data_IF_767392286461
#
_entry.id   IF_767392286461
#
_cell.length_a   1.000
_cell.length_b   1.000
_cell.length_c   1.000
_cell.angle_alpha   90.00
_cell.angle_beta   90.00
_cell.angle_gamma   90.00
#
_symmetry.space_group_name_H-M   'P 1'
#
loop_
_entity.id
_entity.type
_entity.pdbx_description
1 polymer ?
#
# COMPACT_ATOMS: atom_id res chain seq x y z
N UNK A 1 -47.73 41.67 -16.27
CA UNK A 1 -47.04 40.55 -16.22
C UNK A 1 -45.40 40.53 -15.67
N UNK A 2 -44.99 39.87 -14.60
CA UNK A 2 -44.20 39.67 -14.12
C UNK A 2 -43.11 38.59 -14.41
N UNK A 3 -41.42 38.76 -14.95
CA UNK A 3 -41.23 37.53 -15.37
C UNK A 3 -40.40 37.34 -13.83
N UNK A 4 -40.54 35.74 -13.42
CA UNK A 4 -39.79 35.22 -12.54
C UNK A 4 -38.82 34.82 -12.78
N UNK A 5 -37.66 35.39 -12.05
CA UNK A 5 -36.00 34.76 -11.55
C UNK A 5 -36.30 33.98 -11.42
N UNK A 6 -35.52 32.57 -12.33
CA UNK A 6 -35.10 31.47 -11.83
C UNK A 6 -33.70 31.24 -11.17
N UNK A 7 -33.84 31.14 -10.12
CA UNK A 7 -33.02 31.26 -9.27
C UNK A 7 -32.06 29.53 -9.71
N UNK A 8 -30.70 29.59 -10.03
CA UNK A 8 -30.42 28.48 -10.94
C UNK A 8 -29.22 28.18 -9.12
N UNK A 9 -29.79 27.71 -8.42
CA UNK A 9 -28.56 26.69 -6.91
C UNK A 9 -27.44 26.16 -7.90
N UNK A 10 -26.12 26.61 -8.01
CA UNK A 10 -25.24 26.18 -8.37
C UNK A 10 -24.76 25.09 -7.04
N UNK A 11 -25.00 24.21 -7.17
CA UNK A 11 -24.42 22.88 -5.71
C UNK A 11 -22.55 23.27 -5.83
N UNK A 12 -21.99 23.64 -5.27
CA UNK A 12 -20.61 23.66 -5.22
C UNK A 12 -20.13 22.05 -4.31
N UNK A 13 -20.13 21.78 -5.05
CA UNK A 13 -19.56 19.91 -4.40
C UNK A 13 -17.94 20.12 -4.57
N UNK A 14 -17.87 20.98 -2.68
CA UNK A 14 -16.19 20.70 -2.05
C UNK A 14 -15.73 19.98 -2.04
N UNK A 15 -14.30 19.57 -2.67
CA UNK A 15 -13.50 18.25 -2.93
C UNK A 15 -13.61 18.28 -1.09
N UNK A 16 -13.83 17.22 -0.71
CA UNK A 16 -13.36 17.16 0.74
C UNK A 16 -12.10 17.08 0.97
N UNK A 17 -11.37 17.49 1.48
CA UNK A 17 -10.22 18.66 1.84
C UNK A 17 -9.67 17.63 3.11
N UNK A 18 -8.87 16.14 2.86
CA UNK A 18 -8.69 15.41 4.06
C UNK A 18 -7.62 16.09 4.66
N UNK A 19 -7.86 16.42 5.96
CA UNK A 19 -7.58 16.82 6.83
C UNK A 19 -6.13 16.19 7.23
N UNK A 20 -5.15 15.87 6.26
CA UNK A 20 -4.08 15.60 6.99
C UNK A 20 -3.25 16.24 7.76
N UNK A 21 -3.48 15.91 9.44
CA UNK A 21 -2.91 15.67 10.33
C UNK A 21 -1.19 15.27 10.17
N UNK A 22 -1.13 15.17 9.02
CA UNK A 22 0.51 14.17 8.60
C UNK A 22 -0.03 12.52 9.79
N UNK A 23 -0.77 11.98 9.54
CA UNK A 23 -0.48 11.21 9.95
C UNK A 23 -1.31 9.53 8.79
N UNK A 24 -0.62 8.93 8.80
CA UNK A 24 -1.25 7.91 7.43
C UNK A 24 -2.40 6.58 7.86
N UNK A 25 -3.68 7.21 7.22
CA UNK A 25 -5.04 6.47 7.16
C UNK A 25 -4.16 4.99 6.28
N UNK A 26 -3.77 4.32 6.73
CA UNK A 26 -3.21 2.84 6.02
C UNK A 26 -4.01 2.41 5.62
N UNK A 27 -5.25 2.01 5.85
CA UNK A 27 -6.55 1.50 5.18
C UNK A 27 -7.41 2.10 4.26
N UNK A 28 -7.85 3.58 4.65
CA UNK A 28 -8.16 4.29 3.61
C UNK A 28 -6.94 4.84 2.68
N UNK A 29 -6.00 4.89 2.83
CA UNK A 29 -5.10 4.83 1.18
C UNK A 29 -5.14 3.90 0.89
N UNK A 30 -5.12 2.47 0.91
CA UNK A 30 -5.23 1.36 0.09
C UNK A 30 -6.73 0.92 -0.21
N UNK A 31 -8.17 1.53 0.23
CA UNK A 31 -9.04 1.37 -0.66
C UNK A 31 -9.07 1.64 -1.88
N UNK A 32 -9.58 0.90 -2.47
CA UNK A 32 -9.90 1.56 -3.98
C UNK A 32 -8.62 0.63 -4.94
N UNK A 33 -8.59 1.32 -5.81
CA UNK A 33 -7.61 1.15 -6.63
C UNK A 33 -5.81 1.98 -6.35
N UNK A 34 -5.13 1.04 -6.55
CA UNK A 34 -3.42 1.95 -5.94
C UNK A 34 -2.42 1.01 -6.81
N UNK A 35 -1.73 1.88 -6.95
CA UNK A 35 -0.47 1.47 -8.40
C UNK A 35 0.72 1.84 -7.64
N UNK A 36 2.01 0.83 -7.08
CA UNK A 36 2.96 0.97 -7.01
C UNK A 36 4.10 0.76 -8.17
N UNK A 37 4.88 1.63 -8.17
CA UNK A 37 6.02 1.53 -9.04
C UNK A 37 7.38 1.38 -8.23
N UNK A 38 7.90 0.07 -8.54
CA UNK A 38 9.43 0.08 -7.21
C UNK A 38 10.42 -0.68 -8.84
N UNK A 39 11.60 -0.10 -7.90
CA UNK A 39 13.15 -0.84 -8.62
C UNK A 39 13.49 -2.19 -7.62
N UNK A 40 13.67 -3.07 -7.92
CA UNK A 40 14.14 -4.25 -6.77
C UNK A 40 15.62 -4.06 -7.44
N UNK A 41 16.59 -3.69 -6.09
CA UNK A 41 18.19 -4.26 -6.80
C UNK A 41 18.85 -5.62 -5.43
N UNK A 42 18.91 -6.55 -6.67
CA UNK A 42 20.09 -7.57 -5.75
C UNK A 42 20.76 -7.92 -6.10
N UNK A 43 21.98 -8.27 -4.99
CA UNK A 43 23.27 -7.77 -4.72
C UNK A 43 23.97 -8.90 -6.32
N UNK A 44 24.65 -8.60 -7.36
CA UNK A 44 25.53 -9.33 -8.36
C UNK A 44 24.00 -9.09 -9.47
N UNK A 45 23.04 -8.17 -9.45
CA UNK A 45 22.12 -8.63 -10.35
C UNK A 45 22.33 -7.14 -10.90
N UNK A 46 21.30 -7.12 -12.44
CA UNK A 46 20.93 -5.72 -12.52
C UNK A 46 19.51 -5.31 -11.82
N UNK A 47 19.53 -3.93 -11.94
CA UNK A 47 18.36 -3.68 -11.63
C UNK A 47 17.06 -3.50 -12.21
N UNK A 48 15.93 -3.82 -11.73
CA UNK A 48 15.00 -4.30 -12.54
C UNK A 48 13.69 -3.90 -12.07
N UNK A 49 12.57 -3.83 -12.72
CA UNK A 49 11.07 -3.27 -12.43
C UNK A 49 10.14 -4.06 -11.74
N UNK A 50 9.65 -3.24 -10.45
CA UNK A 50 8.58 -4.42 -10.27
C UNK A 50 7.21 -2.99 -9.90
N UNK A 51 6.14 -3.30 -10.69
CA UNK A 51 4.54 -2.78 -10.61
C UNK A 51 3.92 -3.54 -10.03
N UNK A 52 3.10 -3.37 -9.23
CA UNK A 52 1.87 -3.43 -8.00
C UNK A 52 0.82 -3.07 -8.56
N UNK A 53 -0.72 -3.37 -9.11
CA UNK A 53 -1.79 -2.73 -9.38
C UNK A 53 -2.71 -3.68 -8.26
N UNK A 54 -3.13 -2.72 -7.50
CA UNK A 54 -4.03 -2.87 -6.27
C UNK A 54 -5.12 -2.42 -5.59
N UNK A 55 -6.51 -3.53 -5.91
CA UNK A 55 -7.36 -3.21 -4.95
C UNK A 55 -8.04 -3.67 -3.98
N UNK A 56 -8.18 -2.51 -3.09
CA UNK A 56 -8.61 -2.96 -1.56
C UNK A 56 -9.56 -2.47 -0.93
N UNK A 57 -10.09 -3.13 -0.49
CA UNK A 57 -11.52 -3.02 0.94
C UNK A 57 -12.34 -3.97 1.57
N UNK A 58 -13.08 -3.48 2.60
CA UNK A 58 -13.40 -4.55 3.57
C UNK A 58 -14.12 -5.87 2.64
N UNK A 59 -13.93 -6.84 3.53
CA UNK A 59 -14.90 -7.87 3.24
C UNK A 59 -16.26 -7.74 4.34
N UNK A 60 -16.94 -8.67 3.81
CA UNK A 60 -18.43 -9.22 4.64
C UNK A 60 -17.89 -9.45 6.33
N UNK A 61 -17.18 -9.95 6.83
CA UNK A 61 -16.21 -10.02 7.89
C UNK A 61 -15.38 -9.41 8.50
N UNK A 62 -16.00 -7.98 8.08
CA UNK A 62 -14.86 -6.61 8.09
C UNK A 62 -13.52 -6.31 8.35
N UNK A 63 -12.55 -7.60 7.45
CA UNK A 63 -11.18 -7.73 7.56
C UNK A 63 -11.11 -6.75 6.26
N UNK A 64 -9.54 -6.05 6.38
CA UNK A 64 -9.70 -5.30 5.09
C UNK A 64 -8.73 -6.70 4.46
N UNK A 65 -9.05 -5.95 3.02
CA UNK A 65 -8.71 -7.55 2.00
C UNK A 65 -8.45 -6.63 0.76
N UNK A 66 -6.81 -7.26 0.48
CA UNK A 66 -5.62 -6.35 -0.87
C UNK A 66 -5.14 -7.30 -1.37
N UNK A 67 -5.92 -7.27 -2.97
CA UNK A 67 -5.59 -7.75 -3.50
C UNK A 67 -4.48 -7.37 -5.04
N UNK A 68 -3.46 -8.08 -4.90
CA UNK A 68 -2.18 -7.52 -5.79
C UNK A 68 -2.17 -8.20 -7.30
N UNK A 69 -1.87 -7.31 -8.14
CA UNK A 69 -1.45 -7.61 -9.63
C UNK A 69 0.03 -7.33 -9.50
N UNK A 70 0.95 -8.49 -9.36
CA UNK A 70 2.08 -8.36 -9.35
C UNK A 70 3.29 -8.37 -10.63
N UNK A 71 3.64 -7.70 -11.29
CA UNK A 71 4.37 -7.48 -12.48
C UNK A 71 5.74 -6.90 -12.49
N UNK A 72 6.81 -8.22 -12.38
CA UNK A 72 8.30 -7.97 -12.19
C UNK A 72 8.67 -8.72 -13.28
N UNK A 73 9.83 -7.46 -13.85
CA UNK A 73 10.19 -7.34 -15.21
C UNK A 73 11.41 -8.81 -15.21
N UNK A 74 10.86 -9.75 -16.22
CA UNK A 74 11.34 -11.07 -16.35
C UNK A 74 10.87 -12.10 -15.31
N UNK A 75 9.57 -11.95 -15.13
CA UNK A 75 8.87 -13.04 -14.95
C UNK A 75 7.57 -12.96 -14.87
N UNK A 76 6.97 -14.25 -14.64
CA UNK A 76 5.34 -14.14 -14.77
C UNK A 76 4.79 -13.10 -13.84
N UNK A 77 3.30 -12.84 -14.51
CA UNK A 77 2.77 -12.35 -13.73
C UNK A 77 1.87 -12.72 -12.37
N UNK A 78 1.88 -12.87 -11.25
CA UNK A 78 1.01 -13.07 -10.15
C UNK A 78 0.56 -11.93 -9.55
N UNK A 79 -0.77 -13.08 -8.92
CA UNK A 79 -1.63 -12.54 -7.46
C UNK A 79 -1.06 -12.75 -6.44
N UNK A 80 -1.42 -11.82 -5.76
CA UNK A 80 -1.19 -12.20 -4.03
C UNK A 80 -2.15 -11.44 -3.34
N UNK A 81 -2.49 -11.68 -2.11
CA UNK A 81 -3.69 -11.33 -1.07
C UNK A 81 -2.98 -11.16 0.01
N UNK A 82 -3.75 -9.94 0.71
CA UNK A 82 -3.44 -9.89 2.22
C UNK A 82 -4.68 -9.76 2.55
N UNK A 83 -4.99 -10.35 3.91
CA UNK A 83 -5.66 -10.30 4.86
C UNK A 83 -5.59 -9.53 5.83
N UNK A 84 -5.84 -8.03 6.60
CA UNK A 84 -5.40 -7.51 7.33
C UNK A 84 -6.47 -7.35 8.71
N UNK A 85 -6.16 -7.26 10.04
CA UNK A 85 -7.36 -6.55 10.70
C UNK A 85 -6.67 -5.85 11.74
N UNK A 86 -6.96 -5.33 12.45
CA UNK A 86 -6.58 -4.05 13.85
C UNK A 86 -6.76 -5.06 14.68
N UNK A 87 -6.02 -5.00 15.71
CA UNK A 87 -5.04 -5.31 16.91
C UNK A 87 -5.31 -4.11 17.93
N UNK A 88 -4.65 -3.06 17.00
CA UNK A 88 -5.26 -1.57 17.70
C UNK A 88 -5.11 -0.24 16.64
N UNK A 89 -5.98 0.85 17.13
CA UNK A 89 -5.46 2.08 16.22
C UNK A 89 -4.62 2.11 15.01
N UNK A 90 -3.67 1.56 15.22
CA UNK A 90 -1.85 1.88 14.51
C UNK A 90 -1.46 0.66 14.68
N UNK A 91 -2.27 -0.36 14.94
CA UNK A 91 -1.41 -1.91 14.72
C UNK A 91 -2.34 -3.01 14.21
N UNK A 92 -1.87 -3.48 13.20
CA UNK A 92 -2.83 -4.34 12.62
C UNK A 92 -1.40 -5.74 12.11
N UNK A 93 -2.65 -7.16 11.96
CA UNK A 93 -2.01 -8.25 11.70
C UNK A 93 -2.58 -8.91 10.54
N UNK A 94 -2.39 -9.93 10.53
CA UNK A 94 -3.16 -10.25 9.28
C UNK A 94 -2.24 -11.66 7.96
N UNK A 95 -2.21 -12.22 7.28
CA UNK A 95 -2.03 -12.79 6.29
C UNK A 95 -1.60 -12.73 5.12
N UNK A 96 -0.35 -13.06 4.16
CA UNK A 96 0.12 -12.32 2.84
C UNK A 96 -0.19 -14.00 2.37
N UNK A 97 -0.26 -14.26 0.99
CA UNK A 97 -0.20 -14.95 0.08
C UNK A 97 0.96 -15.79 0.18
N UNK A 98 2.24 -15.17 0.28
CA UNK A 98 3.55 -15.34 0.14
C UNK A 98 4.28 -15.35 1.14
N UNK A 99 3.96 -15.36 1.98
CA UNK A 99 4.12 -14.74 3.73
C UNK A 99 4.07 -16.56 4.42
N UNK A 100 5.08 -16.73 4.80
CA UNK A 100 5.02 -18.24 5.90
C UNK A 100 4.82 -18.05 7.46
N UNK A 101 3.34 -16.94 7.62
CA UNK A 101 3.23 -16.75 8.98
C UNK A 101 2.50 -15.37 8.60
N UNK A 102 2.18 -14.89 9.96
CA UNK A 102 1.69 -13.68 10.37
C UNK A 102 2.39 -12.01 9.77
N UNK A 103 1.55 -11.62 8.87
CA UNK A 103 2.07 -10.27 8.68
C UNK A 103 1.79 -8.85 10.27
N UNK A 104 2.87 -8.63 10.01
CA UNK A 104 3.13 -7.35 11.32
C UNK A 104 2.72 -6.01 10.94
N UNK A 105 2.08 -5.10 10.75
CA UNK A 105 1.90 -3.50 10.43
C UNK A 105 1.69 -2.59 11.51
N UNK A 106 2.72 -1.92 11.87
CA UNK A 106 2.94 -0.97 12.57
C UNK A 106 2.67 0.84 12.12
N UNK A 107 1.50 1.37 12.31
CA UNK A 107 1.65 2.89 11.56
C UNK A 107 1.86 4.05 12.84
N UNK A 108 2.91 4.57 12.54
CA UNK A 108 3.58 5.73 13.44
C UNK A 108 3.61 7.06 12.47
N UNK A 109 3.17 7.90 12.91
CA UNK A 109 2.68 9.57 12.09
C UNK A 109 2.38 9.17 10.46
N UNK A 110 2.87 10.00 10.33
CA UNK A 110 2.70 10.18 8.60
C UNK A 110 3.62 8.63 8.14
N UNK A 111 4.24 7.64 8.77
CA UNK A 111 4.60 6.34 7.99
C UNK A 111 4.00 5.21 8.54
N UNK A 112 4.21 3.70 7.97
CA UNK A 112 4.08 2.70 8.30
C UNK A 112 5.35 1.70 8.37
N UNK A 113 5.52 0.56 9.25
CA UNK A 113 6.02 -0.23 8.79
C UNK A 113 5.50 -2.06 8.85
N UNK A 114 6.02 -2.51 7.69
CA UNK A 114 5.31 -3.78 7.65
C UNK A 114 6.40 -4.65 7.71
N UNK A 115 5.96 -5.80 8.15
CA UNK A 115 7.19 -7.21 8.46
C UNK A 115 6.38 -8.50 8.33
N UNK A 116 7.75 -9.52 7.74
CA UNK A 116 6.64 -10.88 7.49
C UNK A 116 7.82 -11.54 6.84
N UNK A 117 7.86 -12.84 6.55
CA UNK A 117 8.78 -13.59 6.32
C UNK A 117 8.05 -14.46 4.94
N UNK A 118 9.15 -14.11 3.80
CA UNK A 118 8.76 -15.15 2.78
C UNK A 118 8.46 -16.69 2.81
N UNK A 119 7.73 -17.16 2.06
CA UNK A 119 7.16 -18.44 2.16
C UNK A 119 8.45 -18.82 1.20
N UNK A 120 9.18 -18.13 0.20
CA UNK A 120 10.12 -18.93 -0.58
C UNK A 120 11.36 -18.77 0.14
N UNK A 121 12.11 -18.98 0.61
CA UNK A 121 13.48 -18.75 0.63
C UNK A 121 13.93 -18.45 1.88
N UNK A 122 12.74 -17.92 2.81
CA UNK A 122 12.70 -17.57 4.02
C UNK A 122 13.43 -16.03 4.31
N UNK A 123 13.08 -15.37 3.23
CA UNK A 123 13.36 -13.60 3.03
C UNK A 123 12.45 -13.40 4.35
N UNK A 124 13.34 -12.34 5.52
CA UNK A 124 12.80 -11.28 6.48
C UNK A 124 12.55 -10.03 5.90
N UNK A 125 11.18 -9.84 5.25
CA UNK A 125 10.88 -8.66 4.73
C UNK A 125 10.70 -6.97 5.65
N UNK A 126 11.45 -6.06 5.72
CA UNK A 126 10.80 -4.84 5.95
C UNK A 126 10.23 -4.06 5.38
N UNK A 127 9.31 -3.34 5.41
CA UNK A 127 9.02 -2.91 4.46
C UNK A 127 8.38 -1.11 5.20
N UNK A 128 9.02 -0.45 4.47
CA UNK A 128 8.79 0.56 5.38
C UNK A 128 7.65 2.35 4.05
N UNK A 129 6.43 2.45 4.48
CA UNK A 129 5.66 3.76 3.97
C UNK A 129 6.14 4.70 4.57
N UNK A 130 5.96 5.70 3.62
CA UNK A 130 5.95 7.28 4.51
C UNK A 130 5.06 7.96 3.06
N UNK A 131 4.15 8.90 3.88
CA UNK A 131 3.45 9.84 3.52
C UNK A 131 3.81 10.69 2.70
N UNK A 132 4.03 11.19 1.33
CA UNK A 132 4.53 12.06 0.89
C UNK A 132 3.53 13.80 1.27
N UNK A 133 3.88 15.00 0.35
CA UNK A 133 3.20 15.95 0.54
C UNK A 133 2.24 15.60 -0.71
N UNK A 134 2.33 15.35 -1.83
CA UNK A 134 1.86 15.13 -2.97
C UNK A 134 0.80 14.15 -2.85
N UNK A 135 0.23 13.98 -1.56
CA UNK A 135 -0.46 12.24 -1.24
C UNK A 135 -0.13 10.90 -1.88
N UNK A 136 1.31 10.80 -2.36
CA UNK A 136 1.52 9.10 -2.76
C UNK A 136 2.53 8.60 -0.88
N UNK A 137 2.94 7.55 -1.53
CA UNK A 137 3.67 6.73 -0.15
C UNK A 137 4.96 6.57 -1.05
N UNK A 138 5.83 7.14 -0.48
CA UNK A 138 7.18 6.71 -0.80
C UNK A 138 7.51 5.18 -0.16
N UNK A 139 7.87 4.18 -0.83
CA UNK A 139 8.21 2.68 -0.42
C UNK A 139 9.09 2.02 -0.74
N UNK A 140 10.04 1.73 1.00
CA UNK A 140 11.23 1.01 0.76
C UNK A 140 11.34 -0.35 1.30
N UNK A 141 11.72 -0.68 0.47
CA UNK A 141 11.67 -2.58 1.18
C UNK A 141 13.26 -3.28 1.42
N UNK A 142 13.48 -3.78 2.38
CA UNK A 142 14.69 -4.76 2.72
C UNK A 142 14.18 -6.17 2.77
N UNK A 143 15.27 -6.83 1.80
CA UNK A 143 14.78 -8.46 1.91
C UNK A 143 16.28 -9.05 2.78
N UNK A 144 16.17 -9.36 3.92
CA UNK A 144 17.24 -10.20 4.72
C UNK A 144 17.03 -11.59 5.29
N UNK A 145 18.66 -12.24 4.68
CA UNK A 145 18.46 -13.60 4.96
C UNK A 145 19.90 -13.68 5.95
N UNK A 146 19.86 -14.70 6.99
CA UNK A 146 20.66 -14.55 7.62
C UNK A 146 20.88 -13.59 8.02
N UNK A 147 20.27 -12.57 8.41
CA UNK A 147 20.36 -11.28 9.57
C UNK A 147 21.16 -9.93 7.87
N UNK A 148 21.84 -10.76 6.84
CA UNK A 148 22.41 -10.01 5.78
C UNK A 148 21.84 -9.21 4.85
N UNK A 149 21.28 -7.98 4.19
CA UNK A 149 20.53 -7.59 3.04
C UNK A 149 21.09 -8.21 1.81
N UNK A 150 19.84 -9.07 1.51
CA UNK A 150 20.18 -9.67 0.23
C UNK A 150 19.52 -8.63 -0.59
N UNK A 151 18.42 -7.95 -0.98
CA UNK A 151 17.60 -7.17 -1.48
C UNK A 151 17.07 -5.94 -1.12
N UNK A 152 16.97 -4.88 -1.71
CA UNK A 152 16.09 -4.06 -1.50
C UNK A 152 15.17 -3.48 -3.02
N UNK A 153 13.67 -2.67 -2.55
CA UNK A 153 13.21 -2.09 -3.22
C UNK A 153 12.59 -0.57 -3.50
N UNK A 154 12.89 0.28 -3.98
CA UNK A 154 12.53 1.53 -3.89
C UNK A 154 11.77 1.70 -4.52
N UNK A 155 10.82 2.71 -4.05
CA UNK A 155 9.57 3.25 -5.42
C UNK A 155 8.56 4.08 -4.32
N UNK A 156 7.35 4.13 -5.63
CA UNK A 156 6.53 5.26 -4.66
C UNK A 156 4.88 4.64 -5.06
N UNK A 157 3.87 4.80 -4.37
CA UNK A 157 3.00 4.04 -4.15
C UNK A 157 1.77 5.65 -4.79
N UNK A 158 0.40 5.31 -5.16
CA UNK A 158 -0.37 6.16 -5.74
C UNK A 158 -1.54 5.80 -5.70
N UNK A 159 -2.48 6.37 -4.98
CA UNK A 159 -4.09 6.13 -5.80
C UNK A 159 -4.64 6.37 -7.16
N UNK A 160 -5.10 5.30 -7.60
CA UNK A 160 -5.69 5.54 -8.98
C UNK A 160 -7.08 5.93 -9.35
N UNK A 161 -7.49 7.09 -9.34
CA UNK A 161 -9.10 7.68 -9.50
C UNK A 161 -9.84 6.83 -9.80
#
# INVERSE_FOLDING_TARGET
MKPGALILILALATPASASSDGKLDMMGFFTGKTRGENVIRIALHSPHKLIVDSVGGRNKEGEFVLIDDVQEEGKPARKRTWVMRPISADHFTGSLTDASGPVDVVVNGGGATIRYVMKDGGLKIEQQLQLQHDGTLSNHVIAKKFGMKFAQADGTIRKLD
#
